data_IF_836396075999
#
_entry.id   IF_836396075999
#
_cell.length_a   1.000
_cell.length_b   1.000
_cell.length_c   1.000
_cell.angle_alpha   90.00
_cell.angle_beta   90.00
_cell.angle_gamma   90.00
#
_symmetry.space_group_name_H-M   'P 1'
#
loop_
_entity.id
_entity.type
_entity.pdbx_description
1 polymer ?
#
# COMPACT_ATOMS: atom_id res chain seq x y z
N UNK A 1 20.21 13.55 0.44
CA UNK A 1 19.54 14.61 0.11
C UNK A 1 18.25 14.56 0.35
N UNK A 2 17.76 15.36 1.37
CA UNK A 2 16.21 15.30 1.53
C UNK A 2 15.25 16.12 0.69
N UNK A 3 14.93 15.95 -0.17
CA UNK A 3 13.76 16.07 -0.49
C UNK A 3 12.84 16.41 0.34
N UNK A 4 12.60 17.70 1.07
CA UNK A 4 11.32 17.74 2.07
C UNK A 4 9.99 17.63 1.13
N UNK A 5 9.02 17.00 1.42
CA UNK A 5 7.63 16.54 0.98
C UNK A 5 7.39 17.88 0.96
N UNK A 6 7.68 18.75 -0.47
CA UNK A 6 6.42 19.92 -0.54
C UNK A 6 5.31 19.78 -0.05
N UNK A 7 4.62 20.49 0.62
CA UNK A 7 3.26 20.05 1.11
C UNK A 7 2.80 21.00 0.21
N UNK A 8 1.75 20.62 -1.26
CA UNK A 8 1.52 20.53 -1.85
C UNK A 8 0.21 21.79 -2.48
N UNK A 9 -0.11 21.91 -0.84
CA UNK A 9 -1.23 22.97 -0.15
C UNK A 9 -0.81 23.67 1.14
N UNK A 10 -1.16 25.27 1.08
CA UNK A 10 -1.10 25.29 2.97
C UNK A 10 -1.83 24.46 3.97
N UNK A 11 -2.67 24.53 3.64
CA UNK A 11 -3.56 23.31 4.26
C UNK A 11 -2.77 22.15 5.04
N UNK A 12 -2.19 21.56 3.87
CA UNK A 12 -1.73 20.36 4.07
C UNK A 12 -0.42 20.68 4.59
N UNK A 13 0.54 21.72 4.96
CA UNK A 13 1.25 21.72 5.44
C UNK A 13 1.47 21.89 6.82
N UNK A 14 0.07 22.39 7.36
CA UNK A 14 -0.20 22.60 8.54
C UNK A 14 -0.84 21.51 9.36
N UNK A 15 -1.17 20.71 8.53
CA UNK A 15 -1.52 18.96 9.75
C UNK A 15 -0.47 17.91 8.96
N UNK A 16 1.48 18.81 9.18
CA UNK A 16 1.97 17.86 9.02
C UNK A 16 2.81 17.74 10.74
N UNK A 17 2.63 16.48 10.50
CA UNK A 17 3.22 15.98 12.13
C UNK A 17 4.14 15.32 11.64
N UNK A 18 5.55 15.31 12.53
CA UNK A 18 6.86 15.16 12.66
C UNK A 18 6.79 13.71 13.81
N UNK A 19 7.39 12.86 13.38
CA UNK A 19 7.51 11.40 14.61
C UNK A 19 8.19 10.32 14.20
N UNK A 20 8.83 9.62 14.81
CA UNK A 20 9.36 8.57 14.38
C UNK A 20 8.36 7.37 13.98
N UNK A 21 8.83 6.62 12.96
CA UNK A 21 8.31 5.24 12.39
C UNK A 21 7.66 4.72 13.41
N UNK A 22 5.87 5.05 13.60
CA UNK A 22 5.58 4.13 14.58
C UNK A 22 5.55 2.60 14.00
N UNK A 23 5.96 1.48 15.31
CA UNK A 23 5.86 0.41 15.39
C UNK A 23 4.60 -0.07 14.96
N UNK A 24 3.35 0.31 14.84
CA UNK A 24 2.49 -0.16 14.96
C UNK A 24 0.67 0.95 14.19
N UNK A 25 -0.02 0.74 13.13
CA UNK A 25 -0.44 1.66 13.01
C UNK A 25 -1.67 1.13 12.37
N UNK A 26 -2.71 0.95 13.36
CA UNK A 26 -4.11 0.09 12.70
C UNK A 26 -4.73 0.64 11.18
N UNK A 27 -5.16 -0.49 10.74
CA UNK A 27 -5.40 -0.24 9.31
C UNK A 27 -6.61 0.93 9.61
N UNK A 28 -7.08 1.73 8.59
CA UNK A 28 -8.66 2.35 8.07
C UNK A 28 -9.34 1.10 7.97
N UNK A 29 -10.54 1.18 8.58
CA UNK A 29 -12.02 0.20 7.99
C UNK A 29 -12.83 0.83 7.23
N UNK A 30 -12.96 0.60 6.11
CA UNK A 30 -13.98 0.83 5.28
C UNK A 30 -15.75 0.51 6.03
N UNK A 31 -16.42 1.13 5.84
CA UNK A 31 -18.02 1.17 6.52
C UNK A 31 -19.16 0.51 4.91
N UNK A 32 -19.06 -0.40 5.12
CA UNK A 32 -20.10 -0.87 4.38
C UNK A 32 -21.31 0.43 3.84
N UNK A 33 -21.68 0.60 2.08
CA UNK A 33 -22.37 1.23 1.74
C UNK A 33 -23.27 0.22 0.25
N UNK A 34 -24.70 0.85 0.31
CA UNK A 34 -25.52 0.08 -0.21
C UNK A 34 -25.27 0.50 -2.10
N UNK A 35 -24.89 2.02 -2.02
CA UNK A 35 -24.63 2.59 -3.12
C UNK A 35 -23.54 3.85 -2.78
N UNK A 36 -22.72 4.34 -3.78
CA UNK A 36 -22.16 5.42 -3.68
C UNK A 36 -22.54 6.39 -2.89
N UNK A 37 -21.36 6.97 -2.09
CA UNK A 37 -22.51 8.85 -1.54
C UNK A 37 -22.26 9.88 -3.39
N UNK A 38 -23.67 10.10 -2.79
CA UNK A 38 -23.94 11.54 -3.80
C UNK A 38 -23.39 13.02 -3.33
N UNK A 39 -23.10 13.76 -4.42
CA UNK A 39 -22.37 14.86 -4.07
C UNK A 39 -20.97 14.49 -3.76
N UNK A 40 -20.66 15.75 -3.13
CA UNK A 40 -19.31 15.94 -2.80
C UNK A 40 -17.93 15.18 -3.55
N UNK A 41 -16.68 15.58 -3.05
CA UNK A 41 -15.60 15.44 -3.62
C UNK A 41 -15.20 13.78 -2.90
N UNK A 42 -14.97 13.11 -3.74
CA UNK A 42 -14.75 11.54 -3.86
C UNK A 42 -13.60 11.11 -4.32
N UNK A 43 -12.77 10.43 -3.85
CA UNK A 43 -12.05 8.84 -4.45
C UNK A 43 -12.28 8.02 -4.65
N UNK A 44 -12.41 7.09 -5.70
CA UNK A 44 -12.48 5.74 -6.50
C UNK A 44 -11.80 5.03 -6.29
N UNK A 45 -11.50 3.92 -5.93
CA UNK A 45 -10.14 2.93 -6.25
C UNK A 45 -11.18 1.30 -6.59
N UNK A 46 -10.45 0.81 -7.59
CA UNK A 46 -11.13 -0.88 -7.86
C UNK A 46 -10.80 -1.17 -6.11
N UNK A 47 -11.82 -1.64 -5.99
CA UNK A 47 -11.81 -2.93 -4.95
C UNK A 47 -11.17 -4.10 -5.29
N UNK A 48 -9.78 -4.53 -4.45
CA UNK A 48 -9.56 -5.75 -4.62
C UNK A 48 -9.86 -6.77 -3.85
N UNK A 49 -9.60 -7.89 -4.00
CA UNK A 49 -9.92 -8.51 -3.15
C UNK A 49 -8.56 -9.71 -2.93
N UNK A 50 -8.08 -9.55 -2.12
CA UNK A 50 -6.72 -10.20 -1.51
C UNK A 50 -6.72 -10.28 -0.04
N UNK A 51 -5.48 -10.21 -0.02
CA UNK A 51 -4.73 -9.97 1.45
C UNK A 51 -4.20 -8.96 1.65
N UNK A 52 -5.13 -8.01 2.47
CA UNK A 52 -4.24 -6.70 3.00
C UNK A 52 -3.07 -6.54 3.69
N UNK A 53 -1.70 -5.91 3.11
CA UNK A 53 -0.40 -5.71 3.74
C UNK A 53 -0.20 -4.41 4.20
N UNK A 54 0.04 -4.26 5.03
CA UNK A 54 0.80 -3.04 5.81
C UNK A 54 2.26 -3.53 5.25
N UNK A 55 3.05 -2.38 4.47
CA UNK A 55 4.45 -2.98 4.54
C UNK A 55 5.09 -1.32 5.34
N UNK A 56 6.51 -1.65 5.92
CA UNK A 56 7.03 -0.76 6.67
C UNK A 56 8.64 -1.10 6.08
N UNK A 57 9.25 -0.19 5.68
CA UNK A 57 10.07 0.25 5.13
C UNK A 57 11.44 1.18 6.23
N UNK A 58 12.28 0.36 6.67
CA UNK A 58 12.79 0.88 8.01
C UNK A 58 14.56 0.49 7.86
N UNK A 59 15.29 1.54 8.11
CA UNK A 59 17.05 1.26 7.51
C UNK A 59 17.12 0.66 6.92
N UNK A 60 16.17 0.20 5.99
CA UNK A 60 16.65 -0.54 4.59
C UNK A 60 15.55 -1.93 4.49
N UNK A 61 15.34 -2.34 5.97
CA UNK A 61 14.29 -3.20 6.01
C UNK A 61 13.16 -3.60 5.46
N UNK A 62 13.02 -4.37 4.86
CA UNK A 62 11.36 -4.67 4.52
C UNK A 62 10.47 -5.14 5.74
N UNK A 63 9.52 -5.02 6.23
CA UNK A 63 8.48 -6.07 7.39
C UNK A 63 6.84 -6.31 6.51
N UNK A 64 6.91 -6.99 6.32
CA UNK A 64 5.08 -7.26 5.94
C UNK A 64 4.03 -7.94 6.85
N UNK A 65 3.16 -6.96 7.30
CA UNK A 65 1.65 -7.45 7.87
C UNK A 65 0.56 -7.40 7.52
N UNK A 66 0.09 -8.34 7.62
CA UNK A 66 -1.49 -8.34 7.97
C UNK A 66 -2.35 -7.32 8.83
N UNK A 67 -3.46 -7.37 8.36
CA UNK A 67 -4.86 -6.52 8.79
C UNK A 67 -4.78 -6.72 10.84
N UNK A 68 -4.30 -7.88 10.79
CA UNK A 68 -4.44 -8.41 11.85
C UNK A 68 -2.60 -8.40 12.82
N UNK A 69 -2.14 -7.70 12.65
CA UNK A 69 -0.74 -7.43 12.65
C UNK A 69 0.01 -8.64 12.63
N UNK A 70 -0.37 -9.68 12.05
CA UNK A 70 0.65 -11.10 11.84
C UNK A 70 1.48 -11.10 10.53
N UNK A 71 2.80 -11.35 11.01
CA UNK A 71 4.31 -11.28 9.53
C UNK A 71 3.34 -12.12 8.84
N UNK A 72 4.06 -11.52 7.57
CA UNK A 72 3.56 -11.82 5.83
C UNK A 72 4.66 -12.07 4.96
N UNK A 73 5.87 -12.01 5.73
CA UNK A 73 7.03 -11.65 5.06
C UNK A 73 7.23 -13.18 4.15
N UNK A 74 7.59 -14.06 5.22
CA UNK A 74 7.52 -15.35 4.62
C UNK A 74 6.58 -16.46 3.78
N UNK A 75 5.26 -15.23 3.79
CA UNK A 75 4.16 -16.03 2.92
C UNK A 75 4.63 -15.23 2.10
N UNK A 76 5.45 -14.33 1.28
CA UNK A 76 5.32 -13.66 0.34
C UNK A 76 6.73 -13.36 0.01
N UNK A 77 7.79 -13.89 0.11
CA UNK A 77 9.18 -13.28 0.20
C UNK A 77 9.59 -12.48 -1.17
N UNK A 78 9.10 -12.70 -2.51
CA UNK A 78 9.22 -11.85 -3.74
C UNK A 78 9.25 -10.05 -3.14
N UNK A 79 7.56 -10.17 -2.54
CA UNK A 79 7.26 -8.77 -2.19
C UNK A 79 8.21 -8.20 -1.16
N UNK A 80 9.04 -8.92 -0.46
CA UNK A 80 9.97 -8.05 0.70
C UNK A 80 11.19 -7.62 -0.41
N UNK A 81 11.24 -8.68 -1.13
CA UNK A 81 12.77 -8.41 -2.44
C UNK A 81 12.28 -7.06 -2.83
N UNK A 82 11.23 -7.49 -3.76
CA UNK A 82 10.92 -5.85 -4.59
C UNK A 82 10.67 -4.98 -3.54
N UNK A 83 10.00 -4.39 -2.83
CA UNK A 83 9.83 -3.41 -2.30
C UNK A 83 11.35 -2.69 -1.68
N UNK A 84 12.12 -3.80 -1.02
CA UNK A 84 13.84 -3.77 -0.84
C UNK A 84 14.39 -2.57 -1.55
N UNK A 85 14.24 -3.09 -2.96
CA UNK A 85 14.33 -2.11 -4.36
C UNK A 85 13.68 -0.54 -4.65
N UNK A 86 12.63 -1.09 -4.60
CA UNK A 86 11.19 0.12 -4.69
C UNK A 86 11.16 1.27 -3.67
N UNK A 87 11.20 0.90 -2.42
CA UNK A 87 10.55 1.68 -1.86
C UNK A 87 12.11 2.92 -1.10
N UNK A 88 11.57 4.01 -1.34
CA UNK A 88 13.01 5.10 -1.30
C UNK A 88 12.77 5.70 0.20
N UNK A 89 13.66 4.96 1.27
CA UNK A 89 13.77 5.79 2.64
C UNK A 89 12.43 4.96 3.82
N UNK A 90 12.92 5.47 4.50
CA UNK A 90 11.30 4.78 5.96
C UNK A 90 10.00 5.18 5.47
N UNK A 91 9.35 3.96 4.92
CA UNK A 91 7.50 4.50 5.24
C UNK A 91 7.15 3.46 5.64
N UNK A 92 5.35 4.02 6.00
CA UNK A 92 4.59 2.81 6.43
C UNK A 92 3.89 3.05 4.96
N UNK A 93 3.68 1.81 4.29
CA UNK A 93 2.60 1.78 3.12
C UNK A 93 1.17 0.83 3.44
N UNK A 94 0.20 1.32 2.73
CA UNK A 94 -0.83 0.29 2.84
C UNK A 94 -1.16 -0.34 1.59
N UNK A 95 -1.57 -1.24 1.26
CA UNK A 95 -1.93 -2.05 -0.31
C UNK A 95 -2.29 -3.44 0.07
N UNK A 96 -2.81 -4.14 -1.17
CA UNK A 96 -3.53 -5.04 -1.38
C UNK A 96 -2.68 -6.02 -1.83
N UNK A 97 -2.81 -7.19 -1.47
CA UNK A 97 -1.64 -8.33 -2.04
C UNK A 97 -2.68 -9.38 -2.67
N UNK A 98 -2.69 -9.75 -4.10
CA UNK A 98 -3.38 -10.52 -4.88
C UNK A 98 -2.53 -11.31 -5.78
N UNK A 99 -2.98 -12.47 -5.99
CA UNK A 99 -2.85 -13.16 -7.03
C UNK A 99 -3.14 -13.35 -8.42
N UNK A 100 -2.36 -13.30 -9.77
CA UNK A 100 -2.50 -13.50 -10.96
C UNK A 100 -2.56 -15.01 -11.49
N UNK A 101 -3.73 -14.62 -12.21
CA UNK A 101 -3.97 -15.70 -12.95
C UNK A 101 -2.80 -15.42 -14.34
N UNK A 102 -1.28 -15.81 -15.06
CA UNK A 102 -0.47 -15.95 -16.00
C UNK A 102 -1.71 -15.96 -17.30
N UNK A 103 -2.11 -16.74 -17.37
CA UNK A 103 -2.89 -16.42 -18.97
C UNK A 103 -3.72 -15.49 -19.00
N UNK A 104 -4.13 -14.85 -18.08
CA UNK A 104 -5.48 -13.68 -18.35
C UNK A 104 -5.00 -12.23 -17.64
N UNK A 105 -4.12 -12.46 -16.53
CA UNK A 105 -3.47 -11.16 -16.17
C UNK A 105 -4.47 -11.16 -15.32
N UNK A 106 -5.30 -11.30 -14.64
CA UNK A 106 -6.81 -10.99 -13.84
C UNK A 106 -6.81 -11.95 -12.09
N UNK A 107 -6.94 -11.13 -11.38
CA UNK A 107 -6.82 -11.29 -9.84
C UNK A 107 -7.80 -12.62 -10.02
N UNK A 108 -7.15 -13.56 -8.94
CA UNK A 108 -7.66 -14.69 -8.54
C UNK A 108 -7.17 -14.74 -6.82
N UNK A 109 -8.54 -14.72 -6.84
CA UNK A 109 -8.42 -15.04 -5.01
C UNK A 109 -8.64 -16.35 -4.83
N UNK A 110 -8.97 -17.62 -5.20
CA UNK A 110 -8.68 -19.01 -5.25
C UNK A 110 -7.44 -19.17 -5.38
N UNK A 111 -6.73 -18.77 -6.25
CA UNK A 111 -5.40 -19.15 -6.35
C UNK A 111 -4.54 -18.64 -5.32
N UNK A 112 -4.72 -17.67 -4.49
CA UNK A 112 -3.83 -16.50 -3.29
C UNK A 112 -4.40 -17.71 -2.40
N UNK A 113 -5.62 -18.28 -1.79
CA UNK A 113 -5.49 -19.09 -0.78
C UNK A 113 -4.84 -20.41 -0.74
N UNK A 114 -3.52 -20.68 -1.64
CA UNK A 114 -2.85 -21.18 -1.39
C UNK A 114 -1.79 -20.64 -0.60
N UNK A 115 -1.48 -19.58 -0.73
CA UNK A 115 -0.04 -18.45 0.19
C UNK A 115 -1.02 -18.06 1.46
N UNK A 116 -2.28 -17.73 1.70
CA UNK A 116 -2.45 -16.98 2.48
C UNK A 116 -2.29 -17.76 4.21
N UNK A 117 -1.87 -18.62 4.50
CA UNK A 117 -1.43 -19.51 5.80
C UNK A 117 -0.20 -20.03 5.48
N UNK A 118 0.55 -19.79 4.44
CA UNK A 118 1.96 -20.35 4.49
C UNK A 118 2.50 -19.05 5.18
N UNK A 119 3.45 -20.06 6.12
CA UNK A 119 4.63 -19.32 7.32
C UNK A 119 6.16 -19.22 6.85
N UNK A 120 6.38 -20.12 5.74
CA UNK A 120 7.39 -20.22 5.06
C UNK A 120 7.61 -20.20 4.00
N UNK A 121 9.19 -19.79 3.61
CA UNK A 121 9.43 -19.31 2.38
C UNK A 121 9.57 -20.58 1.11
N UNK A 122 10.22 -21.33 1.51
CA UNK A 122 10.52 -22.20 0.57
C UNK A 122 9.42 -22.90 0.21
N UNK A 123 8.24 -23.18 1.14
CA UNK A 123 7.06 -23.39 0.70
C UNK A 123 5.93 -22.15 -0.43
N UNK A 124 6.30 -21.16 -0.41
CA UNK A 124 5.89 -19.79 -0.25
C UNK A 124 6.21 -20.07 -2.30
N UNK A 125 7.68 -20.14 -2.32
CA UNK A 125 7.84 -20.13 -3.96
C UNK A 125 7.69 -20.96 -4.39
N UNK A 126 7.42 -22.62 -3.98
CA UNK A 126 6.91 -23.58 -4.65
C UNK A 126 5.79 -23.95 -5.26
N UNK A 127 4.85 -22.83 -4.63
CA UNK A 127 3.40 -23.11 -5.25
C UNK A 127 3.00 -22.47 -6.33
N UNK A 128 4.17 -22.39 -7.41
CA UNK A 128 3.95 -21.62 -8.44
C UNK A 128 3.04 -20.16 -8.87
N UNK A 129 2.16 -19.49 -8.08
CA UNK A 129 1.26 -18.74 -7.47
C UNK A 129 1.96 -17.13 -7.51
N UNK A 130 2.21 -16.41 -8.71
CA UNK A 130 2.21 -15.25 -8.84
C UNK A 130 1.53 -14.28 -8.10
N UNK A 131 2.16 -13.47 -7.47
CA UNK A 131 1.52 -12.48 -6.82
C UNK A 131 1.95 -11.03 -6.91
N UNK A 132 0.85 -9.81 -7.10
CA UNK A 132 0.94 -8.34 -7.08
C UNK A 132 0.39 -8.42 -5.60
N UNK A 133 1.46 -7.18 -5.91
CA UNK A 133 0.92 -5.49 -4.49
C UNK A 133 0.52 -4.15 -5.03
N UNK A 134 -0.56 -4.49 -4.62
CA UNK A 134 -1.38 -2.75 -5.70
C UNK A 134 -1.13 -1.88 -4.10
N UNK A 135 -0.73 -1.34 -4.48
CA UNK A 135 -0.41 -0.19 -2.83
C UNK A 135 -1.62 0.78 -3.02
N UNK A 136 -2.22 1.73 -1.97
CA UNK A 136 -3.02 2.47 -2.36
C UNK A 136 -3.16 3.20 -0.91
N UNK A 137 -2.34 3.13 -0.18
CA UNK A 137 -2.02 4.62 0.78
C UNK A 137 -0.37 4.58 1.45
N UNK A 138 -0.10 5.87 1.66
CA UNK A 138 1.23 6.17 2.38
C UNK A 138 0.82 7.06 3.54
N UNK A 139 1.33 5.94 4.82
CA UNK A 139 0.54 6.70 6.14
C UNK A 139 2.15 7.25 6.86
N UNK A 140 3.25 7.15 6.47
CA UNK A 140 4.44 7.55 7.16
C UNK A 140 5.53 8.02 6.21
N UNK A 141 6.40 8.39 5.86
CA UNK A 141 7.82 8.92 5.47
C UNK A 141 8.34 9.76 5.87
N UNK A 142 9.64 9.34 5.95
CA UNK A 142 10.85 10.06 6.62
C UNK A 142 10.53 11.18 7.63
N UNK A 143 10.53 10.79 8.67
CA UNK A 143 9.70 11.24 9.81
C UNK A 143 8.71 12.19 9.92
N UNK A 144 7.55 11.85 8.89
CA UNK A 144 6.47 13.12 8.61
C UNK A 144 5.67 11.33 9.05
N UNK A 145 3.96 11.71 9.81
CA UNK A 145 2.86 11.22 10.06
C UNK A 145 2.09 11.41 9.27
N UNK A 146 2.04 10.99 7.51
CA UNK A 146 0.65 11.31 7.04
C UNK A 146 -0.75 11.29 6.98
N UNK A 147 -0.83 10.10 8.27
CA UNK A 147 -2.07 9.74 7.99
C UNK A 147 -3.49 11.09 8.47
N UNK A 148 -2.90 11.71 8.52
CA UNK A 148 -3.59 13.20 8.71
C UNK A 148 -4.35 14.26 7.69
N UNK A 149 -2.95 13.57 6.87
CA UNK A 149 -3.26 14.61 5.35
C UNK A 149 -4.86 13.96 4.55
N UNK A 150 -5.18 14.87 3.42
CA UNK A 150 -5.93 14.77 2.65
C UNK A 150 -5.33 13.12 2.24
N UNK A 151 -6.23 11.69 1.79
CA UNK A 151 -6.05 10.95 0.73
C UNK A 151 -5.32 11.42 -0.61
N UNK A 152 -6.08 11.91 -1.02
CA UNK A 152 -5.00 12.57 -2.10
C UNK A 152 -3.87 13.22 -2.21
N UNK A 153 -3.41 13.61 -0.88
CA UNK A 153 -2.19 14.11 -0.80
C UNK A 153 -1.09 12.56 -0.39
N UNK A 154 -1.68 11.87 0.31
CA UNK A 154 -1.18 10.95 0.66
C UNK A 154 -0.45 10.02 -0.24
N UNK A 155 -1.93 10.01 -1.61
CA UNK A 155 -1.70 8.62 -2.76
C UNK A 155 -0.17 9.85 -3.98
N UNK A 156 0.05 10.84 -3.37
CA UNK A 156 0.86 11.89 -4.28
C UNK A 156 2.42 11.42 -3.29
N UNK A 157 2.26 11.68 -2.10
CA UNK A 157 3.25 10.92 -1.49
C UNK A 157 3.99 9.42 -1.95
N UNK A 158 2.57 8.96 -2.01
CA UNK A 158 2.88 7.03 -2.50
C UNK A 158 3.59 6.70 -3.98
N UNK A 159 3.01 7.97 -4.86
CA UNK A 159 3.54 7.97 -6.09
C UNK A 159 5.00 8.52 -6.45
N UNK A 160 5.23 9.25 -5.70
CA UNK A 160 6.84 9.77 -5.66
C UNK A 160 7.69 9.14 -5.05
N UNK A 161 7.47 8.28 -3.87
CA UNK A 161 8.56 7.37 -2.91
C UNK A 161 8.51 5.98 -3.34
N UNK A 162 7.92 5.56 -4.73
CA UNK A 162 7.97 4.16 -4.61
C UNK A 162 8.25 4.10 -6.48
N UNK A 163 9.04 3.33 -6.33
CA UNK A 163 9.18 2.81 -7.87
C UNK A 163 7.77 1.97 -8.28
N UNK A 164 7.37 1.67 -9.49
CA UNK A 164 6.23 0.51 -9.69
C UNK A 164 6.73 0.11 -10.55
N UNK A 165 7.13 -1.02 -10.82
CA UNK A 165 7.41 -2.53 -11.67
C UNK A 165 7.05 -3.86 -10.91
N UNK A 166 6.98 -4.64 -11.94
CA UNK A 166 6.83 -5.83 -11.37
C UNK A 166 7.23 -6.63 -9.99
N UNK A 167 6.83 -7.17 -8.96
CA UNK A 167 5.73 -7.18 -8.70
C UNK A 167 4.72 -6.02 -8.28
N UNK A 168 5.46 -4.77 -8.03
CA UNK A 168 4.52 -4.05 -7.34
C UNK A 168 3.86 -2.83 -8.29
N UNK A 169 3.02 -2.56 -7.63
CA UNK A 169 1.62 -1.69 -8.51
C UNK A 169 0.90 -0.32 -7.86
N UNK A 170 1.06 0.44 -8.46
CA UNK A 170 0.11 1.87 -7.82
C UNK A 170 -1.58 1.56 -8.08
N UNK A 171 -2.11 1.88 -6.97
CA UNK A 171 -3.95 1.61 -7.67
C UNK A 171 -4.51 2.68 -7.70
N UNK A 172 -4.95 2.69 -9.26
CA UNK A 172 -5.46 3.87 -9.89
C UNK A 172 -6.39 4.23 -9.16
N UNK A 173 -6.78 5.40 -8.85
CA UNK A 173 -8.13 5.89 -8.60
C UNK A 173 -8.27 7.28 -9.58
N UNK A 174 -9.87 7.59 -8.95
CA UNK A 174 -10.21 8.59 -10.26
C UNK A 174 -11.21 9.72 -9.10
N UNK A 175 -11.06 10.97 -9.39
CA UNK A 175 -11.64 11.99 -8.44
C UNK A 175 -12.86 11.91 -8.93
N UNK A 176 -14.29 12.95 -8.29
CA UNK A 176 -15.08 13.65 -8.36
C UNK A 176 -14.79 15.08 -8.17
N UNK A 177 -15.51 16.34 -8.45
CA UNK A 177 -15.21 17.17 -8.11
C UNK A 177 -14.13 17.58 -8.87
N UNK A 178 -13.75 19.49 -9.24
CA UNK A 178 -13.17 19.47 -9.56
C UNK A 178 -11.48 19.56 -9.14
N UNK A 179 -10.38 18.69 -9.15
CA UNK A 179 -8.97 18.49 -8.93
C UNK A 179 -8.70 17.89 -9.99
N UNK A 180 -9.02 17.93 -11.57
CA UNK A 180 -8.14 17.68 -12.05
C UNK A 180 -6.78 18.64 -12.35
N UNK A 181 -5.57 18.49 -11.77
CA UNK A 181 -4.13 18.82 -12.27
C UNK A 181 -3.19 17.54 -11.83
#
# INVERSE_FOLDING_TARGET
>A
MSRRLDARSKSAAARLRYRAQPGWIPPMLATLADAPPRGGQWVYEPKLDGVRALVYASGGRIQLFSRNRKPLDAAYPELVEALGLAVRGDAVLDGEIVAVDPRTGQSSFSRLQRRMQLRDETRARRTGVDVELYLFDCLYYEGIDLANLPLVDRKAVLRDVVWYDDPIRFTPFRTTGSAAM
#
